data_IF_870184162350
#
_entry.id   IF_870184162350
#
_cell.length_a   1.000
_cell.length_b   1.000
_cell.length_c   1.000
_cell.angle_alpha   90.00
_cell.angle_beta   90.00
_cell.angle_gamma   90.00
#
_symmetry.space_group_name_H-M   'P 1'
#
loop_
_entity.id
_entity.type
_entity.pdbx_description
1 polymer ?
#
# COMPACT_ATOMS: atom_id res chain seq x y z
N UNK A 1 -13.81 -1.43 -13.20
CA UNK A 1 -14.99 -1.54 -13.72
C UNK A 1 -15.08 -3.20 -13.03
N UNK A 2 -13.74 -3.92 -13.50
CA UNK A 2 -13.71 -5.14 -13.12
C UNK A 2 -13.84 -5.73 -12.53
N UNK A 3 -13.25 -5.06 -11.07
CA UNK A 3 -12.47 -5.41 -9.66
C UNK A 3 -13.60 -5.16 -9.17
N UNK A 4 -14.80 -4.02 -9.31
CA UNK A 4 -15.40 -3.73 -8.80
C UNK A 4 -17.37 -4.48 -9.09
N UNK A 5 -17.08 -5.61 -8.20
CA UNK A 5 -18.36 -6.80 -8.19
C UNK A 5 -18.93 -6.71 -6.63
N UNK A 6 -20.09 -5.74 -6.11
CA UNK A 6 -20.63 -6.03 -5.00
C UNK A 6 -21.35 -7.16 -5.28
N UNK A 7 -21.73 -7.92 -4.47
CA UNK A 7 -22.34 -9.13 -3.76
C UNK A 7 -22.57 -8.76 -2.17
N UNK A 8 -24.27 -9.41 -1.87
CA UNK A 8 -24.77 -9.15 -0.99
C UNK A 8 -23.95 -10.97 0.11
N UNK A 9 -24.16 -11.59 0.91
CA UNK A 9 -23.51 -12.65 1.72
C UNK A 9 -23.94 -14.01 1.03
N UNK A 10 -25.70 -13.36 0.87
CA UNK A 10 -26.17 -14.57 0.39
C UNK A 10 -25.57 -14.67 -1.00
N UNK A 11 -25.80 -13.96 -1.96
CA UNK A 11 -24.84 -14.09 -3.08
C UNK A 11 -23.68 -14.60 -3.62
N UNK A 12 -22.69 -14.19 -1.99
CA UNK A 12 -21.68 -15.15 -2.17
C UNK A 12 -21.44 -16.28 -1.71
N UNK A 13 -22.80 -16.86 -0.70
CA UNK A 13 -22.88 -18.09 -0.65
C UNK A 13 -23.02 -18.84 -1.66
N UNK A 14 -24.28 -18.57 -2.52
CA UNK A 14 -24.57 -19.10 -3.93
C UNK A 14 -23.09 -19.00 -4.85
N UNK A 15 -22.09 -18.20 -4.72
CA UNK A 15 -21.21 -18.33 -5.27
C UNK A 15 -19.84 -19.61 -5.50
N UNK A 16 -20.07 -19.95 -4.04
CA UNK A 16 -19.05 -20.92 -3.29
C UNK A 16 -19.74 -21.57 -1.79
N UNK A 17 -21.01 -21.88 -2.64
CA UNK A 17 -21.84 -23.07 -1.37
C UNK A 17 -21.14 -23.89 -0.65
N UNK A 18 -19.62 -24.71 -1.16
CA UNK A 18 -18.44 -25.10 -0.24
C UNK A 18 -18.01 -24.78 0.87
N UNK A 19 -18.49 -23.39 1.33
CA UNK A 19 -17.69 -22.59 2.56
C UNK A 19 -19.04 -22.24 3.06
N UNK A 20 -19.39 -22.38 4.46
CA UNK A 20 -19.92 -21.91 5.07
C UNK A 20 -19.76 -20.30 5.62
N UNK A 21 -20.19 -19.02 5.03
CA UNK A 21 -19.48 -18.08 5.00
C UNK A 21 -19.97 -17.21 6.26
N UNK A 22 -20.65 -17.43 6.72
CA UNK A 22 -21.51 -16.79 8.34
C UNK A 22 -20.03 -17.12 9.26
N UNK A 23 -20.06 -18.84 9.11
CA UNK A 23 -18.82 -19.17 10.08
C UNK A 23 -17.70 -18.60 9.78
N UNK A 24 -16.95 -18.90 8.29
CA UNK A 24 -15.79 -17.74 8.31
C UNK A 24 -15.63 -16.56 8.55
N UNK A 25 -16.97 -15.83 8.49
CA UNK A 25 -17.23 -14.13 8.93
C UNK A 25 -16.57 -14.17 10.55
N UNK A 26 -17.29 -15.06 10.79
CA UNK A 26 -17.15 -15.12 12.47
C UNK A 26 -15.52 -16.07 12.70
N UNK A 27 -15.39 -16.67 12.23
CA UNK A 27 -13.73 -17.51 12.57
C UNK A 27 -12.71 -16.23 12.55
N UNK A 28 -13.18 -15.34 11.39
CA UNK A 28 -12.20 -13.83 10.73
C UNK A 28 -12.46 -12.82 12.05
N UNK A 29 -13.44 -12.92 12.91
CA UNK A 29 -13.79 -12.00 14.13
C UNK A 29 -14.72 -10.83 13.23
N UNK A 30 -15.08 -10.79 12.51
CA UNK A 30 -16.14 -9.69 11.92
C UNK A 30 -17.10 -9.75 12.55
N UNK A 31 -17.32 -8.46 13.52
CA UNK A 31 -18.46 -8.48 14.67
C UNK A 31 -19.54 -8.16 13.93
N UNK A 32 -19.16 -7.08 13.02
CA UNK A 32 -19.84 -6.15 12.48
C UNK A 32 -20.98 -6.65 11.11
N UNK A 33 -22.52 -6.13 10.58
CA UNK A 33 -23.40 -6.43 9.68
C UNK A 33 -22.47 -6.36 8.40
N UNK A 34 -22.33 -6.84 7.48
CA UNK A 34 -21.99 -6.69 6.32
C UNK A 34 -23.24 -6.37 4.89
N UNK A 35 -23.53 -5.69 4.63
CA UNK A 35 -24.40 -5.44 3.70
C UNK A 35 -24.07 -5.92 2.35
N UNK A 36 -22.91 -5.32 1.83
CA UNK A 36 -22.03 -5.55 0.71
C UNK A 36 -20.65 -5.69 1.05
N UNK A 37 -20.25 -6.82 -0.10
CA UNK A 37 -18.83 -7.06 -0.08
C UNK A 37 -18.85 -6.89 -1.50
N UNK A 38 -17.27 -6.82 -1.49
CA UNK A 38 -16.66 -6.12 -3.05
C UNK A 38 -15.60 -7.53 -3.63
N UNK A 39 -16.31 -8.51 -4.65
CA UNK A 39 -15.65 -9.46 -4.62
C UNK A 39 -15.04 -9.17 -5.95
N UNK A 40 -13.49 -9.07 -6.15
CA UNK A 40 -12.61 -8.52 -6.67
C UNK A 40 -12.52 -9.24 -7.95
N UNK A 41 -12.64 -10.31 -7.86
CA UNK A 41 -12.44 -11.37 -8.78
C UNK A 41 -13.22 -13.42 -8.57
N UNK A 42 -14.80 -12.85 -9.43
CA UNK A 42 -15.95 -13.46 -9.18
C UNK A 42 -14.99 -15.28 -9.71
N UNK A 43 -14.47 -15.14 -10.96
CA UNK A 43 -14.02 -15.92 -12.24
C UNK A 43 -13.03 -17.01 -10.79
N UNK A 44 -12.13 -16.38 -10.68
CA UNK A 44 -11.53 -16.65 -9.06
C UNK A 44 -12.35 -17.75 -7.97
N UNK A 45 -13.01 -17.23 -7.57
CA UNK A 45 -13.83 -17.79 -6.90
C UNK A 45 -14.98 -18.91 -6.93
N UNK A 46 -15.19 -19.02 -8.33
CA UNK A 46 -16.23 -20.06 -8.91
C UNK A 46 -14.70 -21.51 -9.54
N UNK A 47 -13.11 -21.23 -9.47
CA UNK A 47 -12.33 -22.13 -9.56
C UNK A 47 -11.72 -22.63 -8.56
N UNK A 48 -12.19 -21.51 -7.19
CA UNK A 48 -11.79 -22.21 -5.83
C UNK A 48 -13.01 -22.70 -5.32
N UNK A 49 -14.16 -22.95 -5.81
CA UNK A 49 -15.58 -23.62 -5.41
C UNK A 49 -15.17 -25.08 -5.88
N UNK A 50 -14.70 -25.28 -7.07
CA UNK A 50 -14.40 -26.37 -7.89
C UNK A 50 -13.59 -27.19 -7.48
N UNK A 51 -12.03 -26.98 -6.93
CA UNK A 51 -11.47 -27.48 -6.27
C UNK A 51 -11.55 -27.84 -4.64
N UNK A 52 -12.89 -26.78 -4.13
CA UNK A 52 -13.35 -27.51 -3.05
C UNK A 52 -14.01 -28.55 -3.32
N UNK A 53 -14.75 -29.16 -4.17
CA UNK A 53 -15.51 -30.58 -4.79
C UNK A 53 -14.55 -31.14 -5.11
N UNK A 54 -13.26 -30.95 -5.53
CA UNK A 54 -12.55 -32.13 -6.03
C UNK A 54 -11.40 -32.35 -5.15
N UNK A 55 -10.49 -31.54 -4.45
CA UNK A 55 -9.66 -32.02 -3.20
C UNK A 55 -9.85 -32.81 -2.35
N UNK A 56 -9.05 -33.65 -1.44
CA UNK A 56 -9.56 -34.14 -0.44
C UNK A 56 -8.96 -32.94 0.51
N UNK A 57 -9.46 -33.62 1.69
CA UNK A 57 -9.25 -32.89 3.74
C UNK A 57 -7.61 -33.13 3.21
N UNK A 58 -6.65 -34.01 2.63
CA UNK A 58 -5.91 -34.60 3.00
C UNK A 58 -4.42 -33.30 2.77
N UNK A 59 -4.93 -33.11 0.84
CA UNK A 59 -4.39 -32.33 0.15
C UNK A 59 -4.19 -30.91 0.58
N UNK A 60 -6.14 -30.45 1.11
CA UNK A 60 -5.90 -29.15 1.41
C UNK A 60 -5.13 -28.96 2.88
N UNK A 61 -5.19 -30.08 3.73
CA UNK A 61 -4.19 -29.93 5.36
C UNK A 61 -2.53 -29.39 4.96
N UNK A 62 -2.20 -30.53 3.79
CA UNK A 62 -0.43 -30.30 3.39
C UNK A 62 -0.50 -29.03 2.73
N UNK A 63 -1.34 -28.70 1.42
CA UNK A 63 -1.24 -26.83 1.24
C UNK A 63 -1.48 -26.15 2.21
N UNK A 64 -2.08 -26.29 3.01
CA UNK A 64 -2.16 -25.29 4.34
C UNK A 64 -1.11 -24.91 5.30
N UNK A 65 -0.62 -26.30 5.72
CA UNK A 65 0.89 -26.17 6.55
C UNK A 65 1.95 -25.98 5.49
N UNK A 66 1.74 -26.14 4.26
CA UNK A 66 3.10 -25.53 3.47
C UNK A 66 3.03 -24.12 3.19
N UNK A 67 1.84 -23.72 3.20
CA UNK A 67 1.34 -22.43 2.98
C UNK A 67 1.65 -21.16 4.23
N UNK A 68 1.74 -21.62 5.76
CA UNK A 68 2.03 -21.25 6.90
C UNK A 68 3.36 -21.12 7.09
N UNK A 69 4.07 -22.57 6.96
CA UNK A 69 5.61 -22.61 7.02
C UNK A 69 6.25 -21.47 6.16
N UNK A 70 5.78 -21.78 4.63
CA UNK A 70 6.28 -20.61 3.40
C UNK A 70 6.60 -19.19 4.11
N UNK A 71 5.26 -18.92 4.39
CA UNK A 71 4.88 -17.72 4.86
C UNK A 71 5.35 -17.33 6.15
N UNK A 72 5.63 -18.10 7.21
CA UNK A 72 6.76 -17.62 8.43
C UNK A 72 8.35 -18.22 7.87
N UNK A 73 8.61 -18.69 7.03
CA UNK A 73 10.02 -18.88 6.82
C UNK A 73 11.32 -18.04 7.18
N UNK A 74 10.83 -16.75 6.92
CA UNK A 74 12.34 -15.92 6.67
C UNK A 74 11.89 -15.41 8.22
N UNK A 75 10.82 -15.80 9.16
CA UNK A 75 11.36 -15.57 10.83
C UNK A 75 11.19 -16.50 11.68
N UNK A 76 11.68 -17.84 11.10
CA UNK A 76 11.87 -19.09 11.66
C UNK A 76 13.56 -19.31 11.74
N UNK A 77 13.81 -20.52 12.08
CA UNK A 77 15.45 -20.76 12.44
C UNK A 77 16.46 -20.18 10.97
N UNK A 78 17.34 -19.82 10.84
CA UNK A 78 18.49 -19.58 10.16
C UNK A 78 18.62 -20.68 9.03
N UNK A 79 18.61 -22.58 9.14
CA UNK A 79 18.33 -22.89 8.03
C UNK A 79 16.72 -23.35 7.43
N UNK A 80 16.01 -22.76 7.95
CA UNK A 80 14.59 -22.55 7.04
C UNK A 80 14.79 -21.19 6.32
N UNK A 81 14.95 -20.08 6.67
CA UNK A 81 15.36 -18.44 6.23
C UNK A 81 16.18 -18.98 5.06
N UNK A 82 17.09 -19.89 5.00
CA UNK A 82 18.55 -19.90 3.99
C UNK A 82 17.56 -20.67 3.01
N UNK A 83 16.96 -21.72 3.62
CA UNK A 83 16.75 -22.59 2.51
C UNK A 83 15.04 -22.03 1.60
N UNK A 84 14.70 -21.17 1.86
CA UNK A 84 13.64 -19.82 1.22
C UNK A 84 14.18 -19.03 0.89
N UNK A 85 15.59 -18.70 1.04
CA UNK A 85 16.00 -17.68 0.37
C UNK A 85 16.50 -18.42 -0.78
N UNK A 86 17.34 -18.94 -0.78
CA UNK A 86 18.23 -20.23 -1.97
C UNK A 86 16.99 -20.53 -3.15
N UNK A 87 15.65 -21.00 -3.12
CA UNK A 87 14.88 -21.38 -3.70
C UNK A 87 14.14 -19.79 -3.98
N UNK A 88 13.54 -19.21 -3.33
CA UNK A 88 12.96 -17.44 -4.41
C UNK A 88 13.75 -16.75 -4.37
N UNK A 89 14.45 -16.60 -3.75
CA UNK A 89 15.78 -15.23 -4.10
C UNK A 89 17.06 -15.77 -5.01
N UNK A 90 17.52 -16.27 -4.53
CA UNK A 90 18.43 -17.05 -5.33
C UNK A 90 18.18 -17.98 -6.66
N UNK A 91 17.02 -19.03 -6.74
CA UNK A 91 16.98 -19.86 -7.84
C UNK A 91 16.00 -19.03 -9.03
N UNK A 92 15.10 -18.71 -8.04
CA UNK A 92 13.91 -17.87 -9.20
C UNK A 92 14.22 -16.45 -9.39
N UNK A 93 14.64 -15.52 -8.98
CA UNK A 93 15.34 -14.43 -9.04
C UNK A 93 16.79 -13.82 -8.97
N UNK A 94 17.53 -14.66 -9.16
CA UNK A 94 19.03 -14.83 -9.42
C UNK A 94 19.90 -13.83 -8.47
N UNK A 95 19.57 -13.87 -7.33
CA UNK A 95 19.89 -13.27 -6.61
C UNK A 95 21.54 -13.68 -6.10
N UNK A 96 22.40 -13.46 -5.97
CA UNK A 96 23.79 -13.70 -6.21
C UNK A 96 24.36 -13.86 -4.32
N UNK A 97 24.15 -12.74 -3.88
CA UNK A 97 24.28 -12.76 -2.39
C UNK A 97 22.74 -11.90 -1.40
N UNK A 98 22.61 -12.97 -0.47
CA UNK A 98 21.75 -12.14 0.58
C UNK A 98 22.01 -10.54 1.16
N UNK A 99 21.06 -9.85 1.76
CA UNK A 99 21.91 -8.40 2.00
C UNK A 99 22.35 -8.82 3.55
N UNK A 100 23.00 -8.22 3.95
CA UNK A 100 23.11 -8.17 5.51
C UNK A 100 22.17 -7.94 6.73
N UNK A 101 22.14 -8.56 7.45
CA UNK A 101 20.97 -8.71 8.43
C UNK A 101 20.79 -7.48 8.81
N UNK A 102 21.43 -6.16 9.43
CA UNK A 102 21.51 -5.00 9.81
C UNK A 102 20.08 -4.73 8.55
N UNK A 103 20.57 -4.70 7.17
CA UNK A 103 19.82 -4.15 5.86
C UNK A 103 18.74 -5.06 5.88
N UNK A 104 18.05 -6.25 6.47
CA UNK A 104 17.65 -6.82 6.35
C UNK A 104 16.56 -6.65 7.90
N UNK A 105 17.17 -6.70 8.89
CA UNK A 105 16.66 -5.92 9.88
C UNK A 105 15.23 -4.25 9.70
N UNK A 106 16.58 -3.69 9.29
CA UNK A 106 15.73 -2.55 8.58
C UNK A 106 14.63 -2.20 7.75
N UNK A 107 14.50 -3.21 7.12
CA UNK A 107 13.90 -3.15 5.87
C UNK A 107 12.63 -3.77 6.51
N UNK A 108 12.41 -5.20 7.91
CA UNK A 108 11.41 -5.02 8.37
C UNK A 108 11.10 -4.36 9.72
N UNK A 109 11.75 -3.15 10.03
CA UNK A 109 11.24 -1.94 10.83
C UNK A 109 10.49 -1.41 10.00
N UNK A 110 10.88 -1.07 8.88
CA UNK A 110 10.53 -0.03 7.76
C UNK A 110 9.11 -0.01 6.90
N UNK A 111 8.96 -2.16 6.88
CA UNK A 111 7.96 -2.59 6.43
C UNK A 111 6.85 -3.02 7.66
N UNK A 112 7.20 -2.64 9.14
CA UNK A 112 6.23 -2.64 10.38
C UNK A 112 5.72 -1.47 11.15
N UNK A 113 6.61 -0.61 11.13
CA UNK A 113 6.40 0.74 12.03
C UNK A 113 7.12 1.34 11.61
N UNK A 114 7.03 1.59 9.81
CA UNK A 114 7.36 2.71 9.08
C UNK A 114 7.07 3.68 8.98
N UNK A 115 6.00 4.45 9.18
CA UNK A 115 5.69 5.90 10.07
C UNK A 115 6.75 6.11 11.01
N UNK A 116 6.97 4.90 12.32
CA UNK A 116 7.47 5.69 13.28
C UNK A 116 8.70 5.76 13.07
N UNK A 117 9.22 4.79 11.88
CA UNK A 117 10.69 5.47 11.17
C UNK A 117 10.83 7.02 10.06
N UNK A 118 9.74 6.82 9.99
CA UNK A 118 9.32 8.12 8.86
C UNK A 118 9.31 9.04 9.62
N UNK A 119 8.89 9.40 10.94
CA UNK A 119 9.07 10.82 11.78
C UNK A 119 10.27 10.70 12.07
N UNK A 120 11.70 10.16 12.62
CA UNK A 120 12.61 10.29 12.67
C UNK A 120 13.31 10.47 11.40
N UNK A 121 13.26 9.99 10.42
CA UNK A 121 13.58 10.37 9.13
C UNK A 121 13.51 12.08 8.86
N UNK A 122 12.26 12.44 8.95
CA UNK A 122 11.62 13.88 8.81
C UNK A 122 12.16 14.82 9.80
N UNK A 123 12.27 14.32 10.80
CA UNK A 123 12.73 15.56 12.27
C UNK A 123 14.29 15.64 11.71
N UNK A 124 15.06 15.04 11.03
CA UNK A 124 16.63 14.78 10.61
C UNK A 124 16.73 15.45 8.75
N UNK A 125 15.57 14.92 8.49
CA UNK A 125 16.06 15.03 6.85
C UNK A 125 15.10 15.78 5.67
N UNK A 126 14.13 16.59 6.68
CA UNK A 126 13.21 17.20 5.84
C UNK A 126 12.56 18.37 6.49
N UNK A 127 13.34 19.75 6.40
CA UNK A 127 13.36 21.08 6.97
C UNK A 127 11.80 21.65 6.54
N UNK A 128 10.90 22.20 7.16
CA UNK A 128 9.60 22.81 6.76
C UNK A 128 10.12 23.11 5.27
N UNK A 129 10.74 24.15 5.20
CA UNK A 129 10.89 24.98 4.15
C UNK A 129 11.31 24.51 2.88
N UNK A 130 11.35 23.23 2.53
CA UNK A 130 11.77 22.05 1.73
C UNK A 130 10.04 21.64 1.35
N UNK A 131 9.40 21.14 2.89
CA UNK A 131 7.73 21.26 2.26
C UNK A 131 7.13 22.21 1.39
N UNK A 132 7.34 23.53 1.85
CA UNK A 132 6.75 24.78 1.68
C UNK A 132 6.79 25.28 0.06
N UNK A 133 8.53 25.26 -0.71
CA UNK A 133 8.68 24.94 -1.53
C UNK A 133 8.49 24.15 -2.54
N UNK A 134 8.53 22.93 -2.32
CA UNK A 134 7.45 21.82 -2.85
C UNK A 134 6.22 22.20 -3.32
N UNK A 135 5.04 22.39 -2.61
CA UNK A 135 3.94 22.70 -2.41
C UNK A 135 3.21 23.81 -3.97
N UNK A 136 4.54 25.04 -3.66
CA UNK A 136 4.18 25.57 -4.47
C UNK A 136 4.90 25.39 -5.73
N UNK A 137 6.18 24.41 -6.15
CA UNK A 137 6.18 24.08 -7.44
C UNK A 137 5.05 22.96 -8.00
N UNK A 138 4.22 22.02 -7.08
CA UNK A 138 3.47 20.93 -7.63
C UNK A 138 1.94 21.83 -7.66
N UNK A 139 1.87 23.11 -7.30
CA UNK A 139 0.57 23.86 -7.43
C UNK A 139 1.15 24.41 -8.98
N UNK A 140 2.04 25.16 -9.30
CA UNK A 140 2.23 25.34 -10.49
C UNK A 140 2.74 24.35 -11.67
N UNK A 141 2.68 23.58 -11.53
CA UNK A 141 2.87 22.12 -12.27
C UNK A 141 1.33 22.02 -12.43
N UNK A 142 -0.13 21.65 -11.45
CA UNK A 142 -1.21 21.41 -11.58
C UNK A 142 -1.72 22.80 -12.63
N UNK A 143 -1.64 24.07 -12.18
CA UNK A 143 -1.81 25.30 -13.21
C UNK A 143 -1.17 24.74 -14.78
N UNK A 144 -0.29 24.48 -14.87
CA UNK A 144 0.49 24.16 -16.49
C UNK A 144 -0.45 22.97 -17.06
N UNK A 145 -0.87 22.33 -16.28
CA UNK A 145 -1.55 21.00 -16.29
C UNK A 145 -3.00 21.34 -16.99
N UNK A 146 -3.60 22.26 -16.13
CA UNK A 146 -4.84 23.35 -16.67
C UNK A 146 -5.11 23.78 -17.79
N UNK A 147 -3.88 24.56 -18.26
CA UNK A 147 -3.75 25.29 -19.29
C UNK A 147 -3.12 23.89 -20.47
N UNK A 148 -2.06 23.42 -20.23
CA UNK A 148 -2.27 22.19 -21.46
C UNK A 148 -3.82 21.40 -21.39
N UNK A 149 -5.01 21.01 -21.08
CA UNK A 149 -6.11 20.50 -21.08
C UNK A 149 -6.99 21.71 -21.79
N UNK A 150 -6.99 23.12 -21.54
CA UNK A 150 -7.46 23.47 -22.08
C UNK A 150 -7.46 23.60 -23.65
N UNK A 151 -6.51 23.61 -24.07
CA UNK A 151 -5.46 23.42 -25.60
C UNK A 151 -4.99 22.56 -26.28
N UNK A 152 -5.58 21.13 -25.41
CA UNK A 152 -6.02 20.12 -26.40
C UNK A 152 -6.54 19.85 -27.83
N UNK A 153 -6.12 20.11 -28.92
CA UNK A 153 -7.11 20.17 -30.01
C UNK A 153 -7.90 18.34 -29.95
N UNK A 154 -7.84 17.20 -29.63
CA UNK A 154 -8.02 15.99 -29.86
C UNK A 154 -9.28 15.79 -28.49
N UNK A 155 -9.55 16.97 -27.60
CA UNK A 155 -10.21 16.71 -26.76
C UNK A 155 -11.40 17.48 -26.43
N UNK A 156 -12.53 16.63 -26.91
CA UNK A 156 -14.07 18.13 -27.17
C UNK A 156 -14.25 18.50 -25.75
N UNK A 157 -15.19 20.05 -25.37
CA UNK A 157 -15.26 20.69 -24.53
C UNK A 157 -15.84 20.57 -23.26
N UNK A 158 -16.57 19.18 -23.38
CA UNK A 158 -17.10 18.41 -22.38
C UNK A 158 -16.50 18.08 -21.36
N UNK A 159 -15.73 16.93 -22.63
CA UNK A 159 -14.34 16.59 -21.61
C UNK A 159 -13.32 17.10 -21.05
N UNK A 160 -12.94 18.02 -21.68
CA UNK A 160 -11.75 19.11 -20.69
C UNK A 160 -12.27 19.74 -20.00
N UNK A 161 -13.51 20.03 -19.73
CA UNK A 161 -14.02 20.74 -18.71
C UNK A 161 -14.70 19.39 -16.98
N UNK A 162 -14.42 18.08 -17.48
CA UNK A 162 -14.80 16.69 -16.68
C UNK A 162 -13.23 16.75 -16.03
N UNK A 163 -12.13 17.12 -16.84
CA UNK A 163 -11.02 17.20 -16.61
C UNK A 163 -10.22 18.07 -16.22
N UNK A 164 -10.83 19.02 -16.12
CA UNK A 164 -10.26 20.44 -15.21
C UNK A 164 -10.90 20.13 -13.80
N UNK A 165 -11.86 19.73 -13.74
CA UNK A 165 -12.93 19.43 -12.81
C UNK A 165 -12.30 18.47 -12.11
N UNK A 166 -11.84 17.41 -12.19
CA UNK A 166 -11.30 16.37 -11.58
C UNK A 166 -9.77 16.48 -10.98
N UNK A 167 -9.41 17.39 -11.99
CA UNK A 167 -7.84 18.27 -11.40
C UNK A 167 -8.22 18.70 -10.30
N UNK A 168 -9.28 19.74 -10.39
CA UNK A 168 -8.97 20.72 -8.89
C UNK A 168 -9.87 20.33 -7.69
N UNK A 169 -10.18 18.71 -7.72
CA UNK A 169 -10.23 18.07 -6.97
C UNK A 169 -9.35 16.97 -6.54
N UNK A 170 -8.09 17.52 -6.92
CA UNK A 170 -6.58 16.73 -6.25
C UNK A 170 -6.83 17.27 -4.95
N UNK A 171 -6.85 15.77 -4.35
CA UNK A 171 -5.58 15.90 -2.84
C UNK A 171 -4.04 16.12 -3.47
N UNK A 172 -3.48 16.93 -2.48
CA UNK A 172 -1.75 16.63 -2.88
C UNK A 172 -1.58 16.71 -1.09
N UNK A 173 -0.30 15.29 -1.53
CA UNK A 173 0.15 14.98 0.05
C UNK A 173 1.49 15.68 0.03
N UNK A 174 2.47 15.92 0.69
CA UNK A 174 3.84 16.37 0.94
C UNK A 174 4.17 16.17 1.83
N UNK A 175 5.42 15.73 1.63
CA UNK A 175 6.52 15.00 2.74
C UNK A 175 6.07 14.17 4.12
N UNK A 176 4.99 14.37 4.71
CA UNK A 176 4.38 13.63 5.60
C UNK A 176 3.24 13.53 6.21
N UNK A 177 2.30 12.95 6.82
CA UNK A 177 1.16 12.85 7.61
C UNK A 177 1.12 13.82 8.43
N UNK A 178 -0.24 14.53 8.65
CA UNK A 178 -0.25 15.67 9.93
C UNK A 178 -0.59 14.68 10.72
N UNK A 179 -1.20 13.39 10.40
CA UNK A 179 -1.66 12.74 12.14
C UNK A 179 -0.29 11.60 11.72
N UNK A 180 0.18 11.19 12.52
CA UNK A 180 1.17 9.47 12.90
C UNK A 180 0.11 8.90 13.24
N UNK A 181 0.69 7.32 12.36
CA UNK A 181 -0.45 6.41 13.17
C UNK A 181 0.28 6.17 14.67
N UNK A 182 -0.48 5.49 15.73
CA UNK A 182 -0.52 5.15 16.54
C UNK A 182 0.08 3.69 16.84
N UNK A 183 0.94 3.33 17.05
CA UNK A 183 1.52 1.94 17.77
C UNK A 183 1.36 1.85 18.79
N UNK A 184 0.76 2.53 20.09
CA UNK A 184 0.59 2.21 21.67
C UNK A 184 0.41 0.79 21.77
N UNK A 185 -0.58 0.39 20.53
CA UNK A 185 -1.57 -0.89 21.03
C UNK A 185 -0.65 -2.22 20.68
N UNK A 186 1.45 -2.10 20.33
CA UNK A 186 1.81 -2.96 19.15
C UNK A 186 2.41 -3.55 20.62
N UNK A 187 1.87 -4.94 20.80
CA UNK A 187 2.67 -5.71 21.94
C UNK A 187 4.21 -6.30 21.45
N UNK A 188 4.83 -5.64 21.26
CA UNK A 188 6.58 -6.14 20.87
C UNK A 188 7.46 -5.92 21.96
N UNK A 189 8.43 -6.77 22.26
CA UNK A 189 8.97 -7.01 23.10
C UNK A 189 10.54 -7.76 23.13
N UNK A 190 11.60 -7.36 23.83
CA UNK A 190 12.84 -7.82 24.34
C UNK A 190 13.07 -9.46 24.19
N UNK A 191 11.85 -9.49 25.22
CA UNK A 191 11.93 -11.21 25.70
C UNK A 191 11.39 -12.02 24.40
N UNK A 192 10.33 -11.52 23.43
CA UNK A 192 10.11 -12.11 22.97
C UNK A 192 10.64 -12.79 21.77
N UNK A 193 10.67 -13.91 21.23
CA UNK A 193 11.94 -14.25 19.83
C UNK A 193 11.18 -13.57 18.75
N UNK A 194 11.63 -13.16 17.46
CA UNK A 194 11.35 -12.35 16.07
C UNK A 194 10.23 -12.67 15.97
N UNK A 195 9.96 -14.40 15.45
CA UNK A 195 8.59 -14.47 15.06
C UNK A 195 7.49 -14.59 16.20
N UNK A 196 7.44 -14.57 17.43
CA UNK A 196 6.58 -14.16 18.28
C UNK A 196 6.14 -12.59 17.76
N UNK A 197 7.48 -11.72 17.81
CA UNK A 197 7.35 -10.48 17.72
C UNK A 197 6.09 -9.94 16.37
N UNK A 198 6.51 -10.64 15.30
CA UNK A 198 6.00 -10.88 13.91
C UNK A 198 4.60 -10.88 14.04
N UNK A 199 4.44 -11.88 15.04
CA UNK A 199 2.85 -11.90 14.75
C UNK A 199 1.82 -11.22 15.80
N UNK A 200 2.86 -10.83 16.81
CA UNK A 200 2.06 -9.71 17.49
C UNK A 200 1.64 -8.45 16.38
N UNK A 201 2.90 -8.03 15.58
CA UNK A 201 2.50 -6.79 14.59
C UNK A 201 1.66 -7.35 13.82
N UNK A 202 1.49 -8.74 12.90
CA UNK A 202 0.60 -8.79 12.25
C UNK A 202 -1.10 -8.71 12.60
N UNK A 203 -1.21 -9.12 14.33
CA UNK A 203 -2.34 -9.57 14.67
C UNK A 203 -2.71 -7.65 15.29
N UNK A 204 -1.95 -6.65 15.62
CA UNK A 204 -2.54 -5.51 15.25
C UNK A 204 -2.61 -4.93 14.42
N UNK A 205 -2.26 -4.96 13.20
CA UNK A 205 -2.60 -4.64 12.26
C UNK A 205 -3.94 -4.88 11.68
N UNK A 206 -4.01 -6.31 11.90
CA UNK A 206 -5.23 -7.18 11.97
C UNK A 206 -6.53 -6.52 12.70
N UNK A 207 -6.64 -6.22 13.87
CA UNK A 207 -7.43 -5.58 14.68
C UNK A 207 -7.60 -4.46 14.12
N UNK A 208 -6.50 -3.55 13.85
CA UNK A 208 -7.02 -2.36 13.30
C UNK A 208 -8.07 -2.46 12.16
N UNK A 209 -7.64 -3.03 11.22
CA UNK A 209 -8.22 -3.16 9.72
C UNK A 209 -9.62 -3.49 9.94
N UNK A 210 -9.82 -4.45 11.04
CA UNK A 210 -11.12 -4.84 11.92
C UNK A 210 -12.10 -4.12 11.83
N UNK A 211 -11.44 -3.09 12.58
CA UNK A 211 -12.10 -2.18 13.57
C UNK A 211 -12.59 -0.92 12.33
N UNK A 212 -11.61 -0.96 10.92
CA UNK A 212 -12.55 0.01 10.48
C UNK A 212 -13.32 -0.38 9.32
N UNK A 213 -13.90 -1.41 9.37
CA UNK A 213 -15.04 -2.07 8.59
C UNK A 213 -16.33 -1.05 8.99
N UNK A 214 -17.14 -1.16 7.95
CA UNK A 214 -18.45 0.11 7.68
C UNK A 214 -17.56 1.41 8.66
N UNK A 215 -16.45 1.66 8.81
CA UNK A 215 -16.08 3.42 8.87
C UNK A 215 -16.01 4.05 8.02
N UNK A 216 -15.76 5.11 7.84
CA UNK A 216 -16.09 6.21 6.87
C UNK A 216 -14.19 6.18 6.25
N UNK A 217 -14.24 5.97 4.79
CA UNK A 217 -12.54 6.35 4.47
C UNK A 217 -11.85 7.10 4.80
N UNK A 218 -11.39 6.84 5.78
CA UNK A 218 -9.74 7.87 6.47
C UNK A 218 -8.86 8.40 5.40
N UNK A 219 -9.31 9.59 4.90
CA UNK A 219 -8.63 10.02 3.74
C UNK A 219 -7.11 10.31 4.14
N UNK A 220 -7.17 10.99 5.54
CA UNK A 220 -5.44 11.49 5.92
C UNK A 220 -4.60 10.26 5.83
N UNK A 221 -4.83 9.07 5.92
CA UNK A 221 -3.80 7.79 5.65
C UNK A 221 -2.69 8.25 4.50
N UNK A 222 -1.64 7.37 4.43
CA UNK A 222 -0.71 7.91 3.81
C UNK A 222 -0.80 6.00 3.56
N UNK A 223 -0.31 5.61 1.89
CA UNK A 223 0.00 4.28 1.46
C UNK A 223 1.35 4.26 1.42
N UNK A 224 2.40 5.63 1.58
CA UNK A 224 4.10 5.02 1.81
C UNK A 224 4.39 5.51 3.04
N UNK A 225 5.30 5.53 3.77
CA UNK A 225 6.16 5.70 4.74
C UNK A 225 7.03 7.39 4.31
N UNK A 226 7.55 8.00 4.84
CA UNK A 226 8.23 9.62 4.64
C UNK A 226 9.56 9.09 4.14
N UNK A 227 10.08 8.46 4.50
CA UNK A 227 11.51 7.24 3.91
C UNK A 227 11.57 6.96 2.91
N UNK A 228 10.38 6.26 2.22
CA UNK A 228 10.14 5.98 0.59
C UNK A 228 10.98 6.48 -0.60
N UNK A 229 11.19 6.72 -1.10
CA UNK A 229 12.31 7.42 -2.47
C UNK A 229 10.93 6.65 -3.56
N UNK A 230 9.97 7.17 -3.60
CA UNK A 230 8.54 6.79 -4.58
C UNK A 230 7.49 8.12 -4.17
N UNK A 231 6.60 8.28 -5.58
CA UNK A 231 5.56 8.83 -5.42
C UNK A 231 4.68 8.06 -5.90
N UNK A 232 2.89 8.51 -6.06
CA UNK A 232 1.76 7.73 -6.09
C UNK A 232 0.67 8.64 -6.03
N UNK A 233 -0.33 7.87 -7.22
CA UNK A 233 -1.32 8.82 -7.16
C UNK A 233 -2.55 7.47 -6.64
N UNK A 234 -3.43 7.49 -5.96
CA UNK A 234 -4.51 7.08 -5.10
C UNK A 234 -5.96 7.06 -6.46
N UNK A 235 -6.64 6.55 -7.11
CA UNK A 235 -7.27 6.78 -8.07
C UNK A 235 -9.07 7.01 -6.63
N UNK A 236 -9.04 5.91 -5.72
CA UNK A 236 -10.17 5.82 -5.02
C UNK A 236 -10.39 7.41 -4.22
N UNK A 237 -8.47 7.79 -3.63
CA UNK A 237 -9.21 9.34 -3.13
C UNK A 237 -8.65 10.11 -3.91
N UNK A 238 -8.23 10.23 -5.11
CA UNK A 238 -8.39 11.09 -6.33
C UNK A 238 -6.78 12.11 -5.75
N UNK A 239 -5.87 11.40 -5.26
CA UNK A 239 -4.66 12.16 -4.73
C UNK A 239 -3.33 11.51 -5.25
N UNK A 240 -2.63 12.93 -5.11
CA UNK A 240 -0.83 12.22 -5.32
C UNK A 240 -0.33 12.57 -4.14
N UNK A 241 0.52 11.35 -3.78
CA UNK A 241 1.42 11.71 -3.18
C UNK A 241 2.58 11.90 -2.89
N UNK A 242 3.59 12.42 -2.55
CA UNK A 242 5.36 12.56 -2.15
C UNK A 242 5.81 12.38 -0.87
N UNK A 243 6.18 11.38 -0.26
CA UNK A 243 6.87 10.97 0.46
C UNK A 243 7.90 12.50 0.41
N UNK A 244 7.93 11.96 2.13
CA UNK A 244 9.84 13.26 2.25
C UNK A 244 11.39 13.11 1.39
N UNK A 245 11.22 11.98 1.21
CA UNK A 245 12.58 11.15 0.47
C UNK A 245 12.57 11.30 -0.85
N UNK A 246 11.56 11.13 -1.98
CA UNK A 246 11.47 11.53 -3.27
C UNK A 246 11.94 13.02 -3.35
N UNK A 247 11.94 13.86 -2.19
CA UNK A 247 11.91 15.36 -2.44
C UNK A 247 13.40 15.69 -1.96
N UNK A 248 14.63 14.78 -2.10
CA UNK A 248 15.51 14.67 -1.74
C UNK A 248 16.23 15.26 -3.46
N UNK A 249 17.75 15.17 -2.92
CA UNK A 249 18.64 14.89 -4.00
C UNK A 249 18.56 13.33 -4.67
N UNK A 250 18.84 12.91 -5.97
CA UNK A 250 18.91 13.81 -7.15
C UNK A 250 17.43 14.39 -7.49
N UNK A 251 16.48 14.30 -6.85
CA UNK A 251 15.28 14.40 -7.78
C UNK A 251 14.85 16.28 -7.61
N UNK A 252 15.02 16.25 -6.41
CA UNK A 252 14.80 17.35 -5.78
C UNK A 252 15.91 18.11 -4.68
N UNK A 253 16.01 19.49 -4.79
CA UNK A 253 17.00 20.31 -3.81
C UNK A 253 16.06 21.83 -3.67
N UNK A 254 15.71 21.72 -2.25
CA UNK A 254 14.97 22.81 -1.92
C UNK A 254 16.10 24.29 -2.04
N UNK A 255 17.62 24.09 -1.74
CA UNK A 255 18.64 25.11 -2.04
C UNK A 255 18.71 25.23 -3.73
N UNK A 256 18.31 24.49 -4.67
CA UNK A 256 18.45 24.84 -6.21
C UNK A 256 18.14 25.64 -6.66
N UNK A 257 18.27 26.07 -7.94
CA UNK A 257 17.17 26.70 -8.31
C UNK A 257 15.99 25.93 -9.31
N UNK A 258 15.23 26.46 -9.15
CA UNK A 258 13.79 26.05 -9.66
C UNK A 258 13.68 25.18 -10.54
N UNK A 259 14.60 25.97 -11.99
CA UNK A 259 14.81 25.48 -13.32
C UNK A 259 15.07 23.74 -13.12
N UNK A 260 16.31 23.40 -12.27
CA UNK A 260 17.24 22.31 -11.67
C UNK A 260 15.49 21.24 -11.43
N UNK A 261 15.19 21.91 -9.93
CA UNK A 261 14.58 20.78 -9.64
C UNK A 261 12.66 20.73 -10.64
N UNK A 262 12.32 21.80 -11.39
CA UNK A 262 11.36 21.46 -12.75
C UNK A 262 12.15 20.13 -13.53
N UNK A 263 13.22 20.47 -13.90
CA UNK A 263 13.89 19.27 -14.35
C UNK A 263 13.65 17.91 -13.95
N UNK A 264 14.29 17.68 -12.44
CA UNK A 264 13.92 16.52 -11.86
C UNK A 264 12.82 16.32 -11.37
N UNK A 265 12.53 16.96 -10.09
CA UNK A 265 11.06 15.98 -9.28
C UNK A 265 10.16 16.47 -9.97
N UNK A 266 9.75 18.07 -11.39
CA UNK A 266 8.59 18.07 -11.94
C UNK A 266 8.13 17.12 -13.00
N UNK A 267 8.98 16.11 -13.51
CA UNK A 267 8.79 15.13 -14.38
C UNK A 267 7.95 13.89 -13.70
N UNK A 268 8.53 13.70 -12.46
CA UNK A 268 7.60 12.83 -11.57
C UNK A 268 6.06 13.30 -11.14
N UNK A 269 6.05 14.56 -10.46
CA UNK A 269 5.20 15.37 -10.30
C UNK A 269 4.08 15.03 -11.43
N UNK A 270 4.38 15.78 -12.95
CA UNK A 270 3.57 15.60 -13.80
C UNK A 270 3.10 14.05 -13.99
N UNK A 271 3.71 12.40 -13.76
CA UNK A 271 3.60 11.65 -14.25
C UNK A 271 2.56 11.41 -13.18
N UNK A 272 2.25 11.63 -11.70
CA UNK A 272 1.35 11.37 -10.76
C UNK A 272 -0.01 11.81 -11.51
N UNK A 273 0.34 13.06 -11.66
CA UNK A 273 -0.92 13.96 -12.50
C UNK A 273 -1.67 12.97 -13.37
N UNK A 274 -0.66 12.50 -14.26
CA UNK A 274 -1.13 11.85 -16.20
C UNK A 274 -1.86 10.55 -15.18
N UNK A 275 -1.66 9.86 -13.93
CA UNK A 275 -2.03 8.60 -13.78
C UNK A 275 -3.36 8.78 -13.32
N UNK A 276 -3.73 10.05 -13.32
CA UNK A 276 -5.70 10.56 -13.38
C UNK A 276 -6.36 10.28 -14.81
N UNK A 277 -5.41 10.32 -15.55
CA UNK A 277 -6.23 10.53 -17.24
C UNK A 277 -5.99 9.19 -17.54
#
# INVERSE_FOLDING_TARGET
>A
RKLNNPRSLNELQEMVPSLNWPLVIKDLGIEKELDTLIVMQPKYMEVVQEIFKSADIKTWKIVMRWATLNDAAGRLTTEIEKANWDFYSKTLNGAKKQRPADERALATVNGTVGEALGKLYVDEMFPPNAKEKAEKMIANVIQAYKNRIVNLDWMDPQTKEKAIEKLNKFTVKIGYPDKWEDYSLMEVSSDKGYYENMTAVTNWGYKKNLSEINEPVDKSKWGMSPQTVNAYFNPFNNEIVFPAAILQPPFYDYKADDAVNYGGIGAVIAHEITHGY
#
